data_IF_482506797872
#
_entry.id   IF_482506797872
#
_cell.length_a   1.000
_cell.length_b   1.000
_cell.length_c   1.000
_cell.angle_alpha   90.00
_cell.angle_beta   90.00
_cell.angle_gamma   90.00
#
_symmetry.space_group_name_H-M   'P 1'
#
loop_
_entity.id
_entity.type
_entity.pdbx_description
1 polymer ?
#
# COMPACT_ATOMS: atom_id res chain seq x y z
N UNK A 1 39.79 18.79 70.03
CA UNK A 1 38.52 20.37 69.52
C UNK A 1 37.78 19.53 68.07
N UNK A 2 36.60 19.60 68.88
CA UNK A 2 35.23 19.22 67.89
C UNK A 2 34.37 19.89 67.98
N UNK A 3 34.09 20.89 66.97
CA UNK A 3 33.15 22.05 66.96
C UNK A 3 32.12 21.46 66.45
N UNK A 4 31.55 21.28 67.18
CA UNK A 4 29.90 20.63 67.66
C UNK A 4 28.85 22.05 66.83
N UNK A 5 28.93 22.02 65.41
CA UNK A 5 27.98 22.63 64.62
C UNK A 5 26.78 22.56 65.50
N UNK A 6 25.94 23.56 66.06
CA UNK A 6 24.31 23.67 66.16
C UNK A 6 23.83 23.66 65.07
N UNK A 7 22.84 22.55 64.96
CA UNK A 7 21.73 22.52 64.11
C UNK A 7 21.47 23.73 64.16
N UNK A 8 21.18 25.24 63.14
CA UNK A 8 19.83 25.47 63.23
C UNK A 8 18.72 25.15 62.58
N UNK A 9 17.61 24.98 63.20
CA UNK A 9 16.28 24.68 63.03
C UNK A 9 16.10 24.87 61.83
N UNK A 10 15.38 23.87 60.63
CA UNK A 10 14.81 24.60 59.47
C UNK A 10 13.29 25.37 60.15
N UNK A 11 13.19 26.58 59.21
CA UNK A 11 11.66 28.03 59.75
C UNK A 11 11.28 26.56 58.60
N UNK A 12 9.42 26.68 58.80
CA UNK A 12 8.56 26.29 58.61
C UNK A 12 8.65 27.05 56.84
N UNK A 13 8.68 28.27 56.50
CA UNK A 13 9.30 28.72 55.70
C UNK A 13 9.82 28.31 54.64
N UNK A 14 10.87 27.48 54.75
CA UNK A 14 12.41 27.59 54.22
C UNK A 14 11.95 25.68 53.73
N UNK A 15 10.85 24.98 54.56
CA UNK A 15 10.52 24.35 54.07
C UNK A 15 9.63 24.10 53.08
N UNK A 16 8.27 25.01 53.26
CA UNK A 16 7.16 25.58 51.90
C UNK A 16 8.09 25.76 50.81
N UNK A 17 9.29 26.66 50.82
CA UNK A 17 9.71 27.34 49.95
C UNK A 17 10.69 26.33 49.26
N UNK A 18 11.30 25.31 49.94
CA UNK A 18 11.57 24.01 48.91
C UNK A 18 11.29 23.04 48.48
N UNK A 19 9.42 23.01 49.35
CA UNK A 19 8.56 22.12 48.66
C UNK A 19 8.06 22.60 47.31
N UNK A 20 7.70 23.63 47.30
CA UNK A 20 7.43 24.25 46.16
C UNK A 20 8.31 24.88 44.63
N UNK A 21 9.40 24.80 45.12
CA UNK A 21 10.70 24.43 44.46
C UNK A 21 10.73 23.43 43.80
N UNK A 22 10.85 22.13 44.31
CA UNK A 22 10.88 20.98 44.24
C UNK A 22 9.92 20.33 43.27
N UNK A 23 8.54 20.68 43.89
CA UNK A 23 6.79 20.56 42.71
C UNK A 23 7.56 20.87 41.66
N UNK A 24 7.65 22.51 41.50
CA UNK A 24 7.94 22.86 40.42
C UNK A 24 8.74 22.43 39.57
N UNK A 25 9.94 22.08 39.64
CA UNK A 25 10.80 21.14 38.93
C UNK A 25 10.59 19.94 38.45
N UNK A 26 9.48 19.22 39.39
CA UNK A 26 9.29 18.13 38.76
C UNK A 26 8.00 17.59 37.87
N UNK A 27 7.30 18.83 37.69
CA UNK A 27 6.47 19.46 36.84
C UNK A 27 6.93 19.66 35.80
N UNK A 28 8.26 20.60 35.19
CA UNK A 28 8.71 20.72 34.56
C UNK A 28 9.79 19.62 33.62
N UNK A 29 9.66 19.06 34.95
CA UNK A 29 11.02 18.12 33.95
C UNK A 29 10.03 16.67 33.10
N UNK A 30 8.98 16.78 34.21
CA UNK A 30 7.17 15.69 33.71
C UNK A 30 7.03 16.32 32.29
N UNK A 31 6.80 17.21 32.23
CA UNK A 31 6.38 18.52 30.55
C UNK A 31 7.36 17.56 29.54
N UNK A 32 8.70 17.93 29.70
CA UNK A 32 9.74 17.58 28.96
C UNK A 32 9.62 16.04 28.52
N UNK A 33 9.37 15.17 29.69
CA UNK A 33 9.58 13.99 29.35
C UNK A 33 8.31 13.43 28.37
N UNK A 34 7.18 13.56 28.95
CA UNK A 34 6.04 13.57 28.50
C UNK A 34 6.19 14.25 26.75
N UNK A 35 6.63 15.46 26.62
CA UNK A 35 6.91 15.88 25.25
C UNK A 35 7.99 15.13 24.38
N UNK A 36 8.87 14.80 24.99
CA UNK A 36 10.15 13.85 23.96
C UNK A 36 9.26 12.58 24.20
N UNK A 37 8.60 11.62 24.61
CA UNK A 37 8.24 10.90 24.41
C UNK A 37 7.02 10.52 23.31
N UNK A 38 6.01 11.95 23.29
CA UNK A 38 4.96 11.89 22.04
C UNK A 38 6.06 12.15 20.90
N UNK A 39 7.30 13.10 20.40
CA UNK A 39 7.73 13.10 19.68
C UNK A 39 8.73 11.78 19.12
N UNK A 40 9.01 10.82 20.06
CA UNK A 40 9.44 9.79 19.77
C UNK A 40 8.23 8.87 18.82
N UNK A 41 7.01 8.90 19.74
CA UNK A 41 6.17 7.88 19.05
C UNK A 41 5.86 8.50 17.52
N UNK A 42 5.91 10.04 17.53
CA UNK A 42 5.67 10.76 16.43
C UNK A 42 6.85 10.57 15.23
N UNK A 43 7.63 10.27 15.65
CA UNK A 43 8.99 10.42 14.64
C UNK A 43 8.98 8.78 14.21
N UNK A 44 8.70 7.30 15.23
CA UNK A 44 8.27 6.10 14.85
C UNK A 44 7.22 6.16 14.00
N UNK A 45 6.09 6.86 14.33
CA UNK A 45 4.64 6.40 13.50
C UNK A 45 5.15 6.71 11.72
N UNK A 46 5.92 8.04 11.77
CA UNK A 46 6.10 8.38 10.79
C UNK A 46 7.34 7.21 9.95
N UNK A 47 8.31 7.16 10.16
CA UNK A 47 9.16 6.37 9.58
C UNK A 47 8.38 4.74 8.70
N UNK A 48 7.55 4.19 10.56
CA UNK A 48 6.58 3.36 9.89
C UNK A 48 5.57 3.44 8.36
N UNK A 49 4.93 4.15 8.42
CA UNK A 49 4.64 4.54 7.48
C UNK A 49 5.06 5.06 6.35
N UNK A 50 6.44 5.49 5.89
CA UNK A 50 7.46 5.67 4.90
C UNK A 50 7.90 4.28 4.66
N UNK A 51 8.65 3.24 5.86
CA UNK A 51 8.45 2.19 5.18
C UNK A 51 7.33 0.81 4.93
N UNK A 52 6.36 1.24 5.39
CA UNK A 52 4.98 0.39 4.89
C UNK A 52 4.63 0.79 3.30
N UNK A 53 4.69 2.45 3.29
CA UNK A 53 4.46 2.76 1.86
C UNK A 53 5.31 2.52 0.67
N UNK A 54 6.76 2.34 0.88
CA UNK A 54 7.95 1.97 -0.01
C UNK A 54 7.86 0.59 -0.22
N UNK A 55 6.92 0.07 0.72
CA UNK A 55 7.30 -1.61 0.82
C UNK A 55 6.45 -2.17 -0.45
N UNK A 56 4.47 -1.34 -0.22
CA UNK A 56 4.04 -1.48 -0.68
C UNK A 56 4.18 -1.26 -2.37
N UNK A 57 4.33 -0.28 -2.48
CA UNK A 57 4.80 0.42 -4.17
C UNK A 57 6.14 -0.41 -4.34
N UNK A 58 7.11 -1.37 -3.91
CA UNK A 58 8.54 -1.81 -4.67
C UNK A 58 7.25 -3.63 -4.58
N UNK A 59 6.73 -3.95 -4.26
CA UNK A 59 5.67 -5.19 -4.17
C UNK A 59 4.64 -4.57 -5.54
N UNK A 60 4.27 -3.77 -5.22
CA UNK A 60 3.51 -3.59 -6.76
C UNK A 60 4.27 -3.45 -7.98
N UNK A 61 5.37 -2.33 -7.49
CA UNK A 61 6.12 -2.71 -9.20
C UNK A 61 6.73 -3.70 -9.75
N UNK A 62 7.00 -4.45 -8.80
CA UNK A 62 7.53 -6.04 -8.80
C UNK A 62 6.43 -7.03 -9.59
N UNK A 63 5.13 -6.71 -8.99
CA UNK A 63 3.93 -7.82 -10.31
C UNK A 63 3.68 -6.58 -11.70
N UNK A 64 3.71 -5.61 -11.33
CA UNK A 64 3.58 -4.57 -12.90
C UNK A 64 4.85 -5.00 -13.62
N UNK A 65 5.78 -5.11 -13.04
CA UNK A 65 6.91 -5.40 -14.24
C UNK A 65 6.84 -6.97 -14.99
N UNK A 66 6.65 -8.13 -14.56
CA UNK A 66 6.35 -9.22 -15.61
C UNK A 66 4.90 -8.95 -16.31
N UNK A 67 3.87 -8.33 -15.49
CA UNK A 67 2.87 -7.84 -16.44
C UNK A 67 2.39 -7.75 -17.99
N UNK A 68 2.14 -8.66 -18.48
CA UNK A 68 2.13 -8.90 -19.53
C UNK A 68 2.95 -9.05 -20.65
N UNK A 69 4.28 -9.58 -19.97
CA UNK A 69 5.45 -10.13 -20.58
C UNK A 69 4.97 -11.38 -21.30
N UNK A 70 5.52 -11.60 -22.50
CA UNK A 70 5.44 -12.71 -23.33
C UNK A 70 6.47 -13.44 -24.02
N UNK A 71 6.87 -14.88 -23.40
CA UNK A 71 8.16 -15.69 -23.86
C UNK A 71 8.67 -15.68 -25.56
N UNK A 72 7.76 -15.96 -26.09
CA UNK A 72 7.72 -15.78 -27.94
C UNK A 72 7.36 -14.57 -28.34
N UNK A 73 8.15 -13.48 -28.73
CA UNK A 73 8.38 -12.51 -29.48
C UNK A 73 7.45 -12.46 -30.55
N UNK A 74 6.98 -13.65 -31.59
CA UNK A 74 6.13 -13.35 -32.81
C UNK A 74 4.98 -13.57 -32.66
N UNK A 75 4.64 -14.29 -31.19
CA UNK A 75 3.39 -14.60 -30.24
C UNK A 75 2.92 -13.12 -30.37
N UNK A 76 1.45 -13.16 -30.77
CA UNK A 76 0.79 -11.62 -31.06
C UNK A 76 0.32 -11.79 -29.53
N UNK A 77 -0.65 -10.74 -28.58
CA UNK A 77 -1.67 -10.85 -27.75
C UNK A 77 -2.41 -11.38 -27.39
N UNK A 78 -3.18 -11.64 -28.49
CA UNK A 78 -4.31 -12.44 -28.50
C UNK A 78 -4.30 -13.84 -28.10
N UNK A 79 -3.45 -14.57 -28.86
CA UNK A 79 -2.55 -15.45 -28.79
C UNK A 79 -2.04 -16.20 -27.45
N UNK A 80 -1.01 -15.45 -27.36
CA UNK A 80 -0.75 -15.26 -25.76
C UNK A 80 -1.08 -15.05 -24.97
N UNK A 81 -2.53 -14.46 -25.31
CA UNK A 81 -3.51 -14.21 -23.54
C UNK A 81 -5.15 -14.60 -24.34
N UNK A 82 -4.40 -15.60 -24.26
CA UNK A 82 -6.46 -15.82 -25.01
C UNK A 82 -7.65 -15.25 -24.24
N UNK A 83 -8.58 -15.61 -24.36
CA UNK A 83 -9.80 -15.16 -23.33
C UNK A 83 -9.76 -16.01 -22.50
N UNK A 84 -9.70 -16.00 -21.41
CA UNK A 84 -10.10 -16.86 -20.00
C UNK A 84 -11.21 -16.22 -18.73
N UNK A 85 -11.69 -16.62 -18.22
CA UNK A 85 -12.47 -16.76 -17.05
C UNK A 85 -11.90 -17.27 -15.96
N UNK A 86 -12.00 -16.03 -14.71
CA UNK A 86 -10.81 -16.87 -13.55
C UNK A 86 -11.44 -16.36 -12.37
N UNK A 87 -11.92 -17.26 -11.33
CA UNK A 87 -12.73 -16.64 -10.04
C UNK A 87 -11.99 -15.54 -9.38
N UNK A 88 -12.97 -14.48 -9.11
CA UNK A 88 -12.38 -13.24 -8.53
C UNK A 88 -11.79 -11.81 -9.54
N UNK A 89 -11.76 -12.09 -10.86
CA UNK A 89 -11.67 -11.26 -11.69
C UNK A 89 -12.60 -10.98 -12.91
N UNK A 90 -12.66 -10.02 -13.89
CA UNK A 90 -13.52 -9.74 -14.50
C UNK A 90 -12.67 -10.95 -15.71
N UNK A 91 -13.91 -11.53 -16.71
CA UNK A 91 -13.22 -12.78 -17.78
C UNK A 91 -12.79 -11.34 -18.49
N UNK A 92 -11.61 -11.89 -18.96
CA UNK A 92 -10.59 -11.37 -19.63
C UNK A 92 -10.82 -11.53 -21.61
N UNK A 93 -10.53 -10.32 -22.47
CA UNK A 93 -11.11 -10.79 -23.52
C UNK A 93 -9.55 -11.59 -24.30
N UNK A 94 -9.41 -12.27 -25.54
CA UNK A 94 -7.96 -11.92 -25.85
C UNK A 94 -6.99 -10.79 -26.37
N UNK A 95 -5.69 -10.74 -26.13
CA UNK A 95 -4.86 -10.00 -25.61
C UNK A 95 -4.72 -9.10 -24.50
N UNK A 96 -5.64 -9.38 -23.42
CA UNK A 96 -6.03 -8.37 -22.27
C UNK A 96 -5.46 -9.11 -21.66
N UNK A 97 -4.41 -8.33 -20.89
CA UNK A 97 -3.75 -8.82 -19.38
C UNK A 97 -3.61 -7.56 -18.36
N UNK A 98 -4.62 -7.40 -18.62
CA UNK A 98 -5.10 -6.31 -17.06
C UNK A 98 -6.99 -6.59 -16.72
N UNK A 99 -7.15 -6.99 -15.67
CA UNK A 99 -8.67 -6.87 -15.82
C UNK A 99 -9.19 -6.10 -14.37
N UNK A 100 -10.16 -5.72 -13.93
CA UNK A 100 -10.52 -5.39 -12.33
C UNK A 100 -10.79 -6.93 -11.83
N UNK A 101 -10.39 -6.87 -10.63
CA UNK A 101 -10.91 -7.79 -9.79
C UNK A 101 -12.29 -7.73 -9.68
N UNK A 102 -12.73 -8.87 -9.46
CA UNK A 102 -13.63 -9.03 -8.86
C UNK A 102 -14.15 -9.12 -7.60
N UNK A 103 -15.29 -8.74 -6.78
CA UNK A 103 -15.31 -9.02 -5.09
C UNK A 103 -15.43 -10.11 -4.42
N UNK A 104 -14.94 -10.73 -4.03
CA UNK A 104 -15.07 -11.89 -3.20
C UNK A 104 -15.53 -11.46 -1.72
N UNK A 105 -15.14 -11.07 -1.13
CA UNK A 105 -15.11 -10.01 -0.01
C UNK A 105 -16.11 -8.61 0.07
N UNK A 106 -16.88 -8.68 0.59
CA UNK A 106 -18.28 -7.72 0.77
C UNK A 106 -16.49 -6.40 0.73
N UNK A 107 -16.77 -5.50 -0.22
CA UNK A 107 -16.23 -3.95 -0.21
C UNK A 107 -14.73 -4.03 -1.16
N UNK A 108 -14.29 -5.59 -1.14
CA UNK A 108 -12.87 -5.62 -1.62
C UNK A 108 -12.73 -5.51 -3.50
N UNK A 109 -11.90 -4.64 -3.66
CA UNK A 109 -11.85 -4.13 -4.87
C UNK A 109 -10.11 -4.37 -5.15
N UNK A 110 -9.91 -4.39 -6.88
CA UNK A 110 -8.62 -4.43 -7.01
C UNK A 110 -7.70 -4.74 -8.75
N UNK A 111 -6.80 -5.56 -9.01
CA UNK A 111 -7.07 -5.78 -9.87
C UNK A 111 -6.08 -7.12 -10.54
N UNK A 112 -6.62 -7.74 -11.57
CA UNK A 112 -6.10 -9.42 -11.92
C UNK A 112 -5.11 -8.73 -13.25
N UNK A 113 -3.75 -9.49 -12.66
CA UNK A 113 -2.95 -9.47 -13.90
C UNK A 113 -2.44 -11.07 -14.48
N UNK A 114 -2.00 -10.83 -16.09
CA UNK A 114 -1.49 -11.40 -16.50
C UNK A 114 0.13 -11.66 -17.11
N UNK A 115 0.86 -12.41 -17.06
CA UNK A 115 1.61 -12.96 -17.42
C UNK A 115 2.47 -14.33 -18.13
N UNK A 116 3.04 -14.02 -18.44
CA UNK A 116 3.90 -15.60 -19.05
C UNK A 116 4.89 -15.47 -17.92
N UNK A 117 5.71 -16.95 -16.94
CA UNK A 117 7.17 -17.16 -16.51
C UNK A 117 7.96 -16.87 -17.42
N UNK A 118 9.12 -16.22 -17.16
CA UNK A 118 10.33 -15.85 -18.11
C UNK A 118 11.94 -16.86 -17.98
N UNK A 119 11.59 -17.69 -16.43
CA UNK A 119 12.50 -18.81 -16.46
C UNK A 119 12.21 -19.42 -15.62
N UNK A 120 12.28 -20.64 -15.27
CA UNK A 120 12.30 -21.83 -14.68
C UNK A 120 13.17 -21.58 -13.57
N UNK A 121 12.30 -21.61 -12.22
CA UNK A 121 12.48 -20.94 -10.85
C UNK A 121 11.97 -19.97 -10.37
N UNK A 122 11.27 -19.13 -11.05
CA UNK A 122 10.63 -18.02 -11.14
C UNK A 122 9.34 -18.25 -10.04
N UNK A 123 9.17 -17.39 -9.49
CA UNK A 123 8.57 -16.97 -7.86
C UNK A 123 7.11 -16.29 -8.54
N UNK A 124 5.90 -16.93 -7.66
CA UNK A 124 4.76 -16.03 -7.91
C UNK A 124 4.61 -15.12 -7.01
N UNK A 125 3.81 -14.05 -6.63
CA UNK A 125 3.44 -12.79 -5.85
C UNK A 125 3.28 -13.72 -4.16
N UNK A 126 3.32 -15.00 -4.05
CA UNK A 126 3.44 -15.28 -2.90
C UNK A 126 4.59 -16.18 -2.15
N UNK A 127 5.53 -16.21 -3.51
CA UNK A 127 6.62 -16.59 -3.02
C UNK A 127 7.02 -18.44 -3.29
N UNK A 128 5.77 -18.86 -3.93
CA UNK A 128 5.79 -20.33 -4.39
C UNK A 128 6.56 -20.02 -6.06
N UNK A 129 7.44 -21.11 -6.10
CA UNK A 129 7.57 -21.52 -7.33
C UNK A 129 6.99 -22.00 -8.58
N UNK A 130 6.74 -21.11 -9.30
CA UNK A 130 5.68 -21.41 -10.97
C UNK A 130 6.33 -22.82 -11.22
N UNK A 131 5.37 -23.86 -11.31
CA UNK A 131 5.67 -24.97 -12.09
C UNK A 131 5.46 -24.90 -13.23
N UNK A 132 5.49 -26.08 -14.23
CA UNK A 132 5.93 -25.88 -15.76
C UNK A 132 6.35 -24.92 -16.36
N UNK A 133 7.13 -24.21 -15.88
CA UNK A 133 7.88 -23.08 -16.46
C UNK A 133 9.35 -23.85 -18.05
N UNK A 134 9.06 -23.76 -19.00
CA UNK A 134 10.04 -24.51 -19.32
C UNK A 134 11.61 -23.96 -19.37
N UNK A 135 12.58 -24.61 -19.74
CA UNK A 135 14.01 -24.60 -19.30
C UNK A 135 14.73 -23.78 -20.59
N UNK A 136 13.94 -23.98 -21.85
CA UNK A 136 13.92 -23.34 -22.87
C UNK A 136 13.58 -22.02 -23.27
N UNK A 137 14.93 -20.99 -23.64
CA UNK A 137 13.81 -19.50 -24.08
C UNK A 137 13.20 -19.65 -25.23
N UNK A 138 12.22 -18.67 -25.34
CA UNK A 138 11.09 -18.50 -26.40
C UNK A 138 9.85 -19.72 -26.75
N UNK A 139 9.98 -20.67 -25.49
CA UNK A 139 8.98 -21.83 -25.45
C UNK A 139 8.10 -21.28 -24.99
N UNK A 140 6.75 -21.45 -25.63
CA UNK A 140 5.17 -21.49 -24.94
C UNK A 140 5.44 -21.98 -23.85
N UNK A 141 4.43 -21.40 -22.99
CA UNK A 141 4.22 -21.35 -21.74
C UNK A 141 2.37 -20.81 -21.15
N UNK A 142 1.61 -21.47 -20.50
CA UNK A 142 0.45 -20.84 -19.61
C UNK A 142 0.47 -19.68 -19.25
N UNK A 143 -0.53 -18.73 -19.86
CA UNK A 143 0.15 -17.83 -18.56
C UNK A 143 -0.12 -17.70 -17.22
N UNK A 144 0.51 -16.79 -16.44
CA UNK A 144 0.38 -17.16 -15.03
C UNK A 144 -1.13 -15.75 -14.69
N UNK A 145 -2.00 -15.82 -13.61
CA UNK A 145 -2.91 -15.15 -13.59
C UNK A 145 -2.54 -14.77 -12.07
N UNK A 146 -2.29 -13.42 -11.62
CA UNK A 146 -1.66 -12.64 -10.57
C UNK A 146 -3.36 -11.71 -10.10
N UNK A 147 -4.19 -11.99 -8.92
CA UNK A 147 -5.17 -11.17 -8.22
C UNK A 147 -4.59 -10.14 -7.46
N UNK A 148 -4.46 -8.84 -7.30
CA UNK A 148 -4.12 -8.27 -5.97
C UNK A 148 -5.37 -7.69 -6.10
N UNK A 149 -5.58 -7.13 -4.46
CA UNK A 149 -7.22 -6.89 -3.79
C UNK A 149 -6.58 -6.48 -2.74
N UNK A 150 -7.41 -4.93 -2.10
CA UNK A 150 -7.49 -4.38 -1.48
C UNK A 150 -8.98 -4.42 -0.69
N UNK A 151 -8.45 -4.68 0.73
CA UNK A 151 -9.54 -5.04 1.95
C UNK A 151 -9.97 -4.05 2.61
N UNK A 152 -10.74 -2.47 2.30
CA UNK A 152 -11.01 -1.82 3.38
C UNK A 152 -11.53 -2.10 4.76
N UNK A 153 -11.99 -2.83 4.72
CA UNK A 153 -12.47 -3.45 6.22
C UNK A 153 -11.12 -4.12 7.18
N UNK A 154 -9.81 -4.42 6.47
CA UNK A 154 -8.98 -4.88 7.15
C UNK A 154 -7.72 -4.48 7.18
N UNK A 155 -8.30 -2.98 5.93
CA UNK A 155 -6.90 -2.45 5.75
C UNK A 155 -5.68 -3.38 5.19
N UNK A 156 -5.74 -4.46 4.58
CA UNK A 156 -4.73 -5.35 3.38
C UNK A 156 -4.53 -5.35 2.48
N UNK A 157 -3.87 -5.27 1.82
CA UNK A 157 -3.54 -5.90 0.41
C UNK A 157 -3.34 -7.11 0.21
N UNK A 158 -4.00 -7.89 -0.53
CA UNK A 158 -3.52 -9.80 -0.87
C UNK A 158 -3.39 -9.93 -1.66
N UNK A 159 -2.65 -10.88 -2.01
CA UNK A 159 -2.60 -11.37 -3.62
C UNK A 159 -3.13 -13.07 -3.34
N UNK A 160 -3.87 -13.39 -4.57
CA UNK A 160 -3.52 -14.83 -4.67
C UNK A 160 -3.48 -15.32 -6.46
N UNK A 161 -3.53 -16.26 -6.48
CA UNK A 161 -3.04 -17.18 -8.23
C UNK A 161 -4.96 -17.76 -8.80
N UNK A 162 -5.06 -17.12 -9.49
CA UNK A 162 -6.72 -18.03 -9.63
C UNK A 162 -6.57 -18.80 -10.30
N UNK A 163 -5.34 -18.82 -11.42
CA UNK A 163 -5.26 -19.71 -12.11
C UNK A 163 -4.49 -21.27 -11.73
N UNK A 164 -4.26 -21.23 -10.60
CA UNK A 164 -4.42 -22.89 -10.02
C UNK A 164 -5.53 -23.52 -9.07
N UNK A 165 -5.51 -24.41 -9.11
CA UNK A 165 -6.50 -25.53 -8.45
C UNK A 165 -6.21 -24.95 -6.75
N UNK A 166 -7.10 -24.63 -5.70
CA UNK A 166 -7.01 -24.63 -4.68
C UNK A 166 -5.92 -23.41 -4.07
N UNK A 167 -6.53 -22.01 -4.95
CA UNK A 167 -5.77 -20.94 -4.87
C UNK A 167 -5.93 -20.53 -3.63
N UNK A 168 -4.30 -19.93 -2.58
CA UNK A 168 -4.71 -19.32 -1.78
C UNK A 168 -4.42 -17.88 -1.77
N UNK A 169 -5.23 -16.63 -0.98
CA UNK A 169 -5.21 -15.77 -0.99
C UNK A 169 -3.89 -15.60 0.17
N UNK A 170 -2.96 -14.79 0.04
CA UNK A 170 -2.00 -14.58 0.94
C UNK A 170 -1.82 -12.99 1.25
N UNK A 171 -1.76 -12.80 2.33
CA UNK A 171 -1.67 -11.23 2.97
C UNK A 171 -0.10 -10.66 2.70
N UNK A 172 -0.53 -9.62 1.84
CA UNK A 172 1.30 -8.61 1.66
C UNK A 172 1.43 -7.36 2.32
N UNK A 173 0.32 -7.74 2.57
CA UNK A 173 0.09 -5.65 3.35
C UNK A 173 -0.52 -5.41 4.19
N UNK A 174 -0.41 -5.62 5.76
CA UNK A 174 -1.65 -4.71 6.61
C UNK A 174 -1.17 -3.01 7.00
N UNK A 175 -2.03 -2.81 8.00
CA UNK A 175 -2.11 -1.24 8.01
C UNK A 175 -2.49 -0.17 7.13
N UNK A 176 -2.92 -0.32 5.85
CA UNK A 176 -3.37 0.35 4.86
C UNK A 176 -4.79 0.87 5.74
N UNK A 177 -4.73 2.81 5.76
CA UNK A 177 -6.00 3.54 5.95
C UNK A 177 -6.76 3.31 4.49
N UNK A 178 -5.51 3.65 3.25
CA UNK A 178 -6.78 3.92 2.20
C UNK A 178 -5.51 3.47 0.73
N UNK A 179 -6.09 2.60 0.13
CA UNK A 179 -5.76 2.32 -1.25
C UNK A 179 -6.19 2.66 -2.65
N UNK A 180 -6.25 3.21 -3.54
CA UNK A 180 -6.43 3.69 -4.87
C UNK A 180 -6.11 3.01 -5.90
N UNK A 181 -6.56 2.73 -6.98
CA UNK A 181 -6.32 2.25 -7.70
C UNK A 181 -7.06 2.72 -8.89
N UNK A 182 -5.75 3.11 -10.25
CA UNK A 182 -6.49 3.89 -11.88
C UNK A 182 -5.71 3.37 -12.63
N UNK A 183 -6.33 3.04 -13.96
CA UNK A 183 -5.93 2.52 -14.94
C UNK A 183 -5.82 3.91 -15.87
N UNK A 184 -4.19 3.81 -16.39
CA UNK A 184 -3.65 4.57 -17.45
C UNK A 184 -3.86 4.15 -18.70
N UNK A 185 -5.34 4.66 -19.40
CA UNK A 185 -5.52 4.20 -19.99
C UNK A 185 -5.07 4.84 -22.25
N UNK A 186 -5.00 4.21 -22.95
CA UNK A 186 -4.36 4.57 -24.50
C UNK A 186 -5.56 4.71 -24.97
N UNK A 187 -5.09 5.28 -26.41
CA UNK A 187 -6.24 5.20 -27.23
C UNK A 187 -6.69 3.86 -27.23
N UNK A 188 -7.91 3.75 -28.52
CA UNK A 188 -8.19 2.35 -28.82
C UNK A 188 -7.65 1.90 -29.75
N UNK A 189 -6.87 2.81 -30.92
CA UNK A 189 -5.97 2.39 -31.61
C UNK A 189 -4.70 1.44 -30.60
N UNK A 190 -4.63 -0.15 -30.53
CA UNK A 190 -3.59 -0.72 -29.51
C UNK A 190 -2.59 -0.69 -30.55
N UNK A 191 -2.46 0.02 -31.45
CA UNK A 191 -0.99 0.24 -32.39
C UNK A 191 -0.11 1.33 -31.31
N UNK A 192 -0.89 2.49 -30.63
CA UNK A 192 -0.74 3.84 -29.86
C UNK A 192 -0.51 3.17 -28.83
N UNK A 193 1.30 3.30 -28.44
CA UNK A 193 1.74 3.11 -27.26
C UNK A 193 1.75 4.48 -26.13
N UNK A 194 1.11 5.05 -25.54
CA UNK A 194 0.90 6.22 -24.97
C UNK A 194 -0.30 6.19 -24.09
N UNK A 195 -0.08 7.00 -23.02
CA UNK A 195 -0.98 6.84 -21.89
C UNK A 195 -1.72 8.70 -22.27
N UNK A 196 -3.43 8.23 -22.27
CA UNK A 196 -4.15 9.30 -22.49
C UNK A 196 -4.57 9.69 -21.32
N UNK A 197 -5.50 9.21 -20.16
CA UNK A 197 -6.01 9.64 -18.96
C UNK A 197 -5.79 8.36 -18.37
N UNK A 198 -5.81 8.90 -17.01
CA UNK A 198 -6.19 8.19 -15.79
C UNK A 198 -7.68 8.02 -15.65
N UNK A 199 -8.13 6.13 -15.55
CA UNK A 199 -9.47 6.28 -14.95
C UNK A 199 -9.87 5.35 -13.78
N UNK A 200 -10.70 5.19 -13.14
CA UNK A 200 -10.99 4.23 -12.13
C UNK A 200 -11.19 2.97 -12.74
N UNK A 201 -10.73 1.91 -12.43
CA UNK A 201 -10.81 0.53 -13.19
C UNK A 201 -12.26 0.03 -13.83
N UNK A 202 -12.89 0.53 -13.60
CA UNK A 202 -14.12 0.07 -13.99
C UNK A 202 -14.60 0.83 -14.94
N UNK A 203 -14.26 2.34 -15.15
CA UNK A 203 -14.73 2.82 -16.07
C UNK A 203 -13.55 3.24 -17.46
N UNK A 204 -12.51 1.97 -17.63
CA UNK A 204 -11.89 1.62 -18.67
C UNK A 204 -12.42 1.86 -19.92
N UNK A 205 -13.75 1.19 -20.12
CA UNK A 205 -14.46 0.55 -20.87
C UNK A 205 -13.80 0.75 -22.81
N UNK A 206 -12.82 -0.66 -22.29
CA UNK A 206 -12.63 -1.72 -23.46
C UNK A 206 -11.20 -0.96 -23.89
N UNK A 207 -10.88 0.69 -23.24
CA UNK A 207 -9.64 1.04 -23.66
C UNK A 207 -8.37 -0.02 -23.27
N UNK A 208 -7.05 0.10 -23.91
CA UNK A 208 -6.19 -0.54 -23.90
C UNK A 208 -5.42 0.33 -22.35
N UNK A 209 -5.20 -0.95 -21.29
CA UNK A 209 -4.51 -0.13 -20.03
C UNK A 209 -3.10 -0.62 -20.75
N UNK A 210 -2.55 1.14 -20.24
CA UNK A 210 -1.25 1.09 -20.20
C UNK A 210 0.00 1.64 -19.33
N UNK A 211 -0.72 1.86 -18.19
CA UNK A 211 -0.32 2.38 -16.67
C UNK A 211 -0.96 1.90 -16.12
N UNK A 212 -0.52 1.27 -14.84
CA UNK A 212 -1.34 2.10 -13.69
C UNK A 212 -0.64 2.42 -12.56
N UNK A 213 -1.83 3.21 -12.09
CA UNK A 213 -1.70 4.25 -11.05
C UNK A 213 -1.95 3.98 -9.48
N UNK A 214 -0.99 4.03 -8.72
CA UNK A 214 -1.53 3.41 -6.98
C UNK A 214 -1.53 4.78 -6.33
N UNK A 215 -2.42 4.75 -5.34
CA UNK A 215 -2.23 5.80 -4.43
C UNK A 215 -2.57 4.99 -2.93
N UNK A 216 -1.71 5.56 -2.39
CA UNK A 216 -2.21 4.83 -0.45
C UNK A 216 -2.24 5.55 0.43
N UNK A 217 -2.50 5.52 1.09
CA UNK A 217 -2.63 6.34 2.44
C UNK A 217 -2.36 5.27 3.74
N UNK A 218 -1.36 5.64 3.87
CA UNK A 218 -1.12 4.93 5.34
C UNK A 218 -0.80 5.58 6.53
N UNK A 219 -1.04 4.77 7.67
CA UNK A 219 -1.79 5.48 8.63
C UNK A 219 -0.50 4.69 9.72
N UNK A 220 -0.20 5.82 11.20
CA UNK A 220 0.69 5.30 11.88
C UNK A 220 -0.43 3.73 13.09
N UNK A 221 0.56 3.20 13.72
CA UNK A 221 -0.46 2.41 14.41
C UNK A 221 -0.66 2.34 15.55
N UNK A 222 -0.37 3.33 15.77
CA UNK A 222 -0.30 4.25 17.19
C UNK A 222 -1.21 5.45 17.03
N UNK A 223 -2.49 5.72 17.81
CA UNK A 223 -2.97 6.85 17.72
C UNK A 223 -2.95 7.65 18.75
N UNK A 224 -3.77 8.70 18.44
CA UNK A 224 -3.64 9.84 19.42
C UNK A 224 -2.09 10.69 19.46
N UNK A 225 -1.46 10.82 17.75
CA UNK A 225 -0.30 11.14 18.02
C UNK A 225 -0.54 12.88 17.50
N UNK A 226 -1.72 13.32 17.45
CA UNK A 226 -1.95 14.24 16.54
C UNK A 226 -2.59 14.87 17.67
N UNK A 227 -2.70 16.49 18.09
CA UNK A 227 -2.80 17.04 19.01
C UNK A 227 -4.33 18.16 18.76
N UNK A 228 -4.55 17.82 17.34
CA UNK A 228 -5.99 18.46 16.94
C UNK A 228 -6.82 17.67 15.85
N UNK A 229 -7.73 17.94 15.12
CA UNK A 229 -8.70 17.86 14.13
C UNK A 229 -7.98 17.73 12.67
N UNK A 230 -7.01 18.69 12.92
CA UNK A 230 -5.99 18.79 11.72
C UNK A 230 -5.39 17.55 10.90
N UNK A 231 -5.32 17.77 9.81
CA UNK A 231 -4.37 16.86 8.93
C UNK A 231 -4.40 16.92 7.41
N UNK A 232 -3.56 17.56 7.11
CA UNK A 232 -3.29 18.27 5.56
C UNK A 232 -3.13 16.88 4.40
N UNK A 233 -2.74 15.76 5.02
CA UNK A 233 -2.32 14.45 4.49
C UNK A 233 -3.89 13.73 4.18
N UNK A 234 -4.99 13.64 5.35
CA UNK A 234 -6.32 13.38 5.32
C UNK A 234 -6.63 14.60 4.00
N UNK A 235 -6.85 15.60 4.66
CA UNK A 235 -8.10 16.84 4.03
C UNK A 235 -7.57 16.32 2.75
N UNK A 236 -6.28 16.33 1.88
CA UNK A 236 -5.78 15.75 0.22
C UNK A 236 -6.20 14.86 0.42
N UNK A 237 -5.98 13.77 1.03
CA UNK A 237 -6.34 12.38 0.17
C UNK A 237 -8.11 12.64 0.01
N UNK A 238 -8.82 12.79 0.47
CA UNK A 238 -9.94 13.61 0.40
C UNK A 238 -10.85 14.06 -0.55
N UNK A 239 -9.76 15.27 -1.07
CA UNK A 239 -10.10 16.15 -2.17
C UNK A 239 -9.38 15.25 -3.16
N UNK A 240 -8.93 14.23 -3.02
CA UNK A 240 -8.52 13.32 -4.29
C UNK A 240 -9.41 12.69 -4.63
N UNK A 241 -9.90 11.60 -3.69
CA UNK A 241 -10.67 10.66 -3.47
C UNK A 241 -12.17 11.18 -2.81
N UNK A 242 -12.97 11.75 -2.79
CA UNK A 242 -13.87 11.86 -2.12
C UNK A 242 -15.00 10.74 -1.80
N UNK A 243 -15.34 9.94 -2.33
CA UNK A 243 -15.35 8.78 -1.69
C UNK A 243 -14.85 8.24 -0.49
N UNK A 244 -13.78 8.37 0.10
CA UNK A 244 -13.07 7.69 0.91
C UNK A 244 -13.72 8.55 1.88
N UNK A 245 -14.54 9.94 1.80
CA UNK A 245 -14.51 10.54 2.70
C UNK A 245 -15.00 10.04 4.29
N UNK A 246 -16.29 9.42 4.16
CA UNK A 246 -16.81 9.03 5.67
C UNK A 246 -16.50 7.86 6.11
N UNK A 247 -15.30 6.92 5.42
CA UNK A 247 -14.69 6.36 5.63
C UNK A 247 -13.46 6.39 6.69
N UNK A 248 -12.74 7.10 6.09
CA UNK A 248 -11.40 7.66 6.77
C UNK A 248 -11.86 8.96 7.77
N UNK A 249 -12.92 9.62 7.62
CA UNK A 249 -13.50 10.11 9.26
C UNK A 249 -13.78 9.35 10.41
N UNK A 250 -14.54 8.37 9.80
CA UNK A 250 -14.66 7.18 11.18
C UNK A 250 -13.58 6.45 11.28
N UNK A 251 -12.70 5.78 10.93
CA UNK A 251 -11.56 5.31 10.79
C UNK A 251 -10.54 6.09 11.39
N UNK A 252 -10.47 7.78 11.52
CA UNK A 252 -9.57 8.63 12.09
C UNK A 252 -9.82 8.68 13.90
N UNK A 253 -8.56 8.16 14.55
CA UNK A 253 -7.99 8.39 15.63
C UNK A 253 -7.37 8.83 15.96
N UNK A 254 -6.35 10.49 15.17
CA UNK A 254 -5.51 10.91 15.51
C UNK A 254 -4.20 10.17 14.83
N UNK A 255 -4.42 9.23 14.33
CA UNK A 255 -2.93 8.40 13.76
C UNK A 255 -2.36 9.87 13.22
N UNK A 256 -0.71 9.51 12.56
CA UNK A 256 -0.34 9.89 11.38
C UNK A 256 -0.90 8.96 10.05
N UNK A 257 -1.08 10.54 8.79
CA UNK A 257 -1.41 9.78 7.54
C UNK A 257 -0.31 10.38 7.12
N UNK A 258 -0.16 9.67 6.06
CA UNK A 258 1.09 9.47 4.84
C UNK A 258 0.41 9.30 3.46
N UNK A 259 0.60 10.11 2.25
CA UNK A 259 0.38 10.13 0.88
C UNK A 259 1.19 9.31 0.31
N UNK A 260 1.11 8.12 -0.25
CA UNK A 260 2.25 7.59 -1.47
C UNK A 260 1.78 7.31 -2.60
N UNK A 261 2.02 7.99 -3.27
CA UNK A 261 2.03 7.46 -5.00
C UNK A 261 2.75 7.04 -5.80
N UNK A 262 2.07 6.43 -6.38
CA UNK A 262 3.09 5.66 -8.55
C UNK A 262 2.70 5.35 -9.20
N UNK A 263 3.25 5.44 -9.93
CA UNK A 263 2.78 5.40 -11.55
C UNK A 263 3.45 4.54 -12.32
N UNK A 264 3.07 3.37 -12.98
CA UNK A 264 4.06 2.27 -13.21
C UNK A 264 3.41 1.76 -14.67
N UNK A 265 4.38 2.22 -15.69
CA UNK A 265 3.72 1.60 -17.14
C UNK A 265 4.01 0.75 -17.48
N UNK A 266 3.33 -0.41 -17.76
CA UNK A 266 3.19 -2.30 -18.32
C UNK A 266 4.34 -1.98 -19.23
N UNK A 267 5.91 -2.26 -19.09
CA UNK A 267 7.05 -1.92 -19.87
C UNK A 267 6.41 -2.94 -21.02
N UNK A 268 6.23 -4.27 -21.02
CA UNK A 268 6.03 -5.21 -21.85
C UNK A 268 4.16 -4.69 -23.13
N UNK A 269 3.81 -3.99 -22.76
CA UNK A 269 2.60 -3.12 -23.45
C UNK A 269 3.34 -1.59 -23.42
N UNK A 270 4.35 -0.92 -23.71
CA UNK A 270 5.04 0.42 -23.92
C UNK A 270 6.05 0.15 -24.57
N UNK A 271 6.67 1.12 -25.30
CA UNK A 271 8.17 0.99 -26.10
C UNK A 271 8.92 0.67 -25.44
#
# INVERSE_FOLDING_TARGET
MLFSKMQKGLSMVELLVALAISSFLILGISQIYIDNKRNYLFQQGQAGNQENSRFVLMLLQQQLDKTAYRRLHDDNMENAFKSATFNGCRAFVAGETIAAATALKAGEYGVCLRYQPAYKGEHDCLGNEITGVPEKPFTNTPPVVVRLVYLPSAGTLSCSRPDIAQSKSGELVSGLTDFRLEAGVGPADRSERKVSSFVALQDVAGRPIRALRFSILAGSDNTSLRTGDDSQARDRWIVLYPESKSAIEAADKGQIYQIARGNQTIRNLMP
#
